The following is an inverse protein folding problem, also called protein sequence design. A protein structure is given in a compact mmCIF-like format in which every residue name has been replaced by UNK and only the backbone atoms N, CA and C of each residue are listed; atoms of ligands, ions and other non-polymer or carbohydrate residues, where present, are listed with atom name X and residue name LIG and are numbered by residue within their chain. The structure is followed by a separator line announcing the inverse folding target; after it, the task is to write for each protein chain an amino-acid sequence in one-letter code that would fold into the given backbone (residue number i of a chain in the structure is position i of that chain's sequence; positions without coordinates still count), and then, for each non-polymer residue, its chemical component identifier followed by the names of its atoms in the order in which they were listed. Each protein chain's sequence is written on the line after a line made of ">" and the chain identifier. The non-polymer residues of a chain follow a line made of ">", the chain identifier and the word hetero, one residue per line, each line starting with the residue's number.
data_IF_469062832230
#
_entry.id   IF_469062832230
#
_cell.length_a   1.000
_cell.length_b   1.000
_cell.length_c   1.000
_cell.angle_alpha   90.00
_cell.angle_beta   90.00
_cell.angle_gamma   90.00
#
_symmetry.space_group_name_H-M   'P 1'
#
loop_
_entity.id
_entity.type
_entity.pdbx_description
1 polymer ?
#
# COMPACT_ATOMS: atom_id res chain seq x y z
N UNK A 1 -34.71 -39.96 40.23
CA UNK A 1 -34.06 -39.19 39.26
C UNK A 1 -32.65 -39.01 39.82
N UNK A 2 -31.93 -39.80 39.01
CA UNK A 2 -30.77 -39.37 39.48
C UNK A 2 -29.64 -38.18 39.22
N UNK A 3 -29.48 -37.64 40.09
CA UNK A 3 -29.04 -35.99 40.45
C UNK A 3 -27.55 -36.19 39.72
N UNK A 4 -26.46 -37.32 39.89
CA UNK A 4 -25.30 -37.49 39.42
C UNK A 4 -25.98 -37.77 37.67
N UNK A 5 -26.60 -38.21 37.29
CA UNK A 5 -26.91 -38.07 35.90
C UNK A 5 -27.16 -36.74 35.21
N UNK A 6 -28.08 -36.07 36.04
CA UNK A 6 -28.19 -34.45 35.37
C UNK A 6 -26.79 -33.47 35.50
N UNK A 7 -26.41 -33.91 36.52
CA UNK A 7 -25.03 -33.09 36.42
C UNK A 7 -23.91 -33.01 35.10
N UNK A 8 -23.71 -34.90 35.15
CA UNK A 8 -22.97 -34.93 34.34
C UNK A 8 -23.58 -34.74 32.77
N UNK A 9 -24.73 -34.40 32.59
CA UNK A 9 -25.43 -33.67 31.75
C UNK A 9 -25.13 -32.52 30.97
N UNK A 10 -25.11 -31.76 32.52
CA UNK A 10 -24.59 -30.22 32.42
C UNK A 10 -23.14 -30.04 31.91
N UNK A 11 -21.82 -30.65 32.61
CA UNK A 11 -20.94 -31.13 31.86
C UNK A 11 -20.67 -31.30 30.99
N UNK A 12 -21.07 -32.11 30.18
CA UNK A 12 -20.99 -32.68 28.92
C UNK A 12 -21.57 -31.48 27.51
N UNK A 13 -22.86 -30.68 28.53
CA UNK A 13 -23.31 -29.69 27.52
C UNK A 13 -22.30 -28.47 27.76
N UNK A 14 -22.08 -28.18 29.12
CA UNK A 14 -20.85 -27.21 28.58
C UNK A 14 -19.20 -27.09 27.96
N UNK A 15 -18.98 -28.47 28.55
CA UNK A 15 -17.86 -28.70 27.55
C UNK A 15 -17.85 -29.07 25.83
N UNK A 16 -19.03 -29.12 25.55
CA UNK A 16 -19.29 -29.25 23.93
C UNK A 16 -19.31 -27.48 23.46
N UNK A 17 -19.82 -26.65 24.56
CA UNK A 17 -19.97 -25.25 24.02
C UNK A 17 -18.19 -24.81 23.62
N UNK A 18 -17.49 -25.10 24.95
CA UNK A 18 -16.25 -24.78 24.87
C UNK A 18 -15.63 -25.10 23.67
N UNK A 19 -15.83 -26.67 23.38
CA UNK A 19 -15.25 -26.42 22.37
C UNK A 19 -14.87 -26.24 20.63
N UNK A 20 -16.89 -25.88 20.64
CA UNK A 20 -17.23 -25.01 19.77
C UNK A 20 -16.88 -23.68 19.75
N UNK A 21 -16.66 -22.95 20.67
CA UNK A 21 -15.96 -21.40 20.82
C UNK A 21 -14.29 -21.57 20.39
N UNK A 22 -13.93 -22.99 20.71
CA UNK A 22 -11.99 -22.81 20.81
C UNK A 22 -12.47 -23.01 19.32
N UNK A 23 -12.98 -23.98 18.61
CA UNK A 23 -12.86 -24.20 16.85
C UNK A 23 -13.13 -22.45 16.06
N UNK A 24 -14.34 -22.20 17.10
CA UNK A 24 -14.41 -20.70 16.29
C UNK A 24 -13.26 -19.65 16.58
N UNK A 25 -12.67 -19.48 17.36
CA UNK A 25 -11.61 -18.76 18.02
C UNK A 25 -9.99 -19.16 17.22
N UNK A 26 -10.29 -20.39 17.21
CA UNK A 26 -8.75 -20.98 15.93
C UNK A 26 -9.04 -20.47 14.76
N UNK A 27 -10.13 -20.59 13.94
CA UNK A 27 -10.63 -20.27 12.99
C UNK A 27 -10.59 -18.40 12.26
N UNK A 28 -11.01 -17.83 13.19
CA UNK A 28 -10.59 -16.47 13.13
C UNK A 28 -9.44 -16.21 13.31
N UNK A 29 -8.41 -16.87 14.01
CA UNK A 29 -7.19 -15.95 14.23
C UNK A 29 -6.54 -16.86 12.61
N UNK A 30 -6.54 -17.70 12.17
CA UNK A 30 -6.12 -18.53 11.22
C UNK A 30 -6.62 -17.38 10.19
N UNK A 31 -7.84 -17.24 10.12
CA UNK A 31 -8.35 -16.26 8.85
C UNK A 31 -7.56 -14.40 9.10
N UNK A 32 -7.23 -14.25 10.75
CA UNK A 32 -7.04 -12.86 10.38
C UNK A 32 -5.43 -12.85 10.13
N UNK A 33 -4.64 -14.06 10.66
CA UNK A 33 -3.59 -13.96 10.14
C UNK A 33 -2.82 -14.46 8.56
N UNK A 34 -4.23 -14.62 8.17
CA UNK A 34 -4.24 -14.80 5.97
C UNK A 34 -4.23 -13.39 5.95
N UNK A 35 -5.21 -12.75 6.18
CA UNK A 35 -5.46 -11.21 5.95
C UNK A 35 -3.87 -10.25 6.22
N UNK A 36 -3.48 -10.73 7.45
CA UNK A 36 -2.07 -9.51 7.74
C UNK A 36 -1.37 -9.85 6.76
N UNK A 37 -0.81 -11.59 6.50
CA UNK A 37 -0.11 -11.52 5.31
C UNK A 37 0.15 -11.04 3.94
N UNK A 38 -1.43 -10.83 3.91
CA UNK A 38 -1.89 -9.92 2.52
C UNK A 38 -1.56 -8.50 2.70
N UNK A 39 -1.89 -7.80 3.54
CA UNK A 39 -1.63 -6.55 3.99
C UNK A 39 0.06 -6.47 3.72
N UNK A 40 0.92 -7.08 4.70
CA UNK A 40 2.43 -6.75 4.81
C UNK A 40 2.68 -7.01 3.16
N UNK A 41 2.58 -8.03 2.46
CA UNK A 41 2.96 -8.28 1.33
C UNK A 41 2.86 -6.76 -0.19
N UNK A 42 1.50 -6.48 -0.11
CA UNK A 42 1.43 -5.58 -0.67
C UNK A 42 1.92 -4.33 -0.12
N UNK A 43 2.34 -4.27 1.51
CA UNK A 43 2.94 -3.46 1.72
C UNK A 43 4.29 -3.40 1.61
N UNK A 44 4.93 -3.98 0.96
CA UNK A 44 6.28 -4.32 0.48
C UNK A 44 6.45 -4.25 -0.39
N UNK A 45 5.10 -4.82 -1.47
CA UNK A 45 5.18 -4.49 -3.21
C UNK A 45 5.63 -2.81 -2.69
N UNK A 46 4.47 -2.21 -2.69
CA UNK A 46 5.00 -0.79 -2.57
C UNK A 46 5.86 0.05 -2.24
N UNK A 47 6.67 -0.57 -0.86
CA UNK A 47 7.96 -0.17 -0.61
C UNK A 47 9.28 -0.29 -1.66
N UNK A 48 8.73 -1.63 -1.75
CA UNK A 48 9.84 -1.63 -3.82
C UNK A 48 9.34 -0.53 -4.94
N UNK A 49 8.43 0.09 -4.81
CA UNK A 49 8.28 1.36 -5.85
C UNK A 49 7.10 0.29 -6.79
N UNK A 50 6.68 -0.93 -6.21
CA UNK A 50 5.54 -1.70 -7.50
C UNK A 50 4.12 -0.99 -6.94
N UNK A 51 4.10 -0.23 -7.42
CA UNK A 51 2.43 0.86 -7.00
C UNK A 51 0.82 -0.03 -7.30
N UNK A 52 0.94 -0.71 -8.16
CA UNK A 52 0.00 -1.51 -8.86
C UNK A 52 -0.61 -2.78 -8.33
N UNK A 53 0.14 -2.66 -7.00
CA UNK A 53 -0.21 -4.34 -6.28
C UNK A 53 -1.55 -4.23 -5.16
N UNK A 54 -2.92 -4.49 -4.97
CA UNK A 54 -3.81 -4.34 -4.01
C UNK A 54 -3.77 -5.57 -3.30
N UNK A 55 -4.40 -5.09 -2.28
CA UNK A 55 -4.99 -6.23 -1.31
C UNK A 55 -6.33 -6.54 -1.79
N UNK A 56 -6.17 -8.14 -1.76
CA UNK A 56 -7.27 -8.99 -2.63
C UNK A 56 -7.88 -9.63 -1.65
N UNK A 57 -9.21 -10.02 -1.75
CA UNK A 57 -9.85 -10.63 -1.31
C UNK A 57 -11.05 -10.55 -0.48
N UNK A 58 -12.36 -11.58 -0.33
CA UNK A 58 -13.44 -11.26 0.56
C UNK A 58 -13.11 -10.86 1.96
N UNK A 59 -12.99 -9.80 1.93
CA UNK A 59 -12.88 -9.52 3.27
C UNK A 59 -14.35 -8.63 4.27
N UNK A 60 -14.48 -9.41 5.26
CA UNK A 60 -15.96 -8.42 5.99
C UNK A 60 -15.69 -7.90 7.08
N UNK A 61 -16.72 -6.88 7.37
CA UNK A 61 -16.23 -6.31 8.27
C UNK A 61 -15.77 -5.27 8.17
N UNK A 62 -15.06 -4.64 9.56
CA UNK A 62 -13.69 -4.47 9.63
C UNK A 62 -12.46 -4.14 9.09
N UNK A 63 -12.31 -5.49 8.62
CA UNK A 63 -11.21 -6.07 8.04
C UNK A 63 -11.33 -5.69 6.31
N UNK A 64 -12.47 -5.92 6.25
CA UNK A 64 -13.43 -5.65 4.55
C UNK A 64 -13.05 -3.87 4.21
N UNK A 65 -13.71 -3.29 5.59
CA UNK A 65 -13.35 -1.66 5.43
C UNK A 65 -12.14 -1.10 5.21
N UNK A 66 -11.18 -1.68 6.22
CA UNK A 66 -9.47 -1.58 6.19
C UNK A 66 -8.76 -1.91 4.99
N UNK A 67 -9.05 -2.42 4.04
CA UNK A 67 -8.54 -3.15 2.98
C UNK A 67 -8.82 -2.13 1.43
N UNK A 68 -10.50 -1.80 1.80
CA UNK A 68 -10.98 -0.81 1.01
C UNK A 68 -10.42 0.29 0.89
N UNK A 69 -10.10 0.93 2.29
CA UNK A 69 -9.43 2.50 2.31
C UNK A 69 -7.83 2.22 2.26
N UNK A 70 -7.20 1.11 2.41
CA UNK A 70 -5.75 0.73 1.93
C UNK A 70 -5.81 0.80 1.02
N UNK A 71 -6.45 0.23 -0.02
CA UNK A 71 -6.09 0.47 -1.49
C UNK A 71 -6.78 1.59 -1.96
N UNK A 72 -7.71 2.16 -1.57
CA UNK A 72 -8.06 3.86 -1.48
C UNK A 72 -6.86 4.81 -1.44
N UNK A 73 -6.20 4.42 -0.87
CA UNK A 73 -4.39 5.11 -0.64
C UNK A 73 -4.18 4.57 -1.16
N UNK A 74 -3.52 3.67 -1.94
CA UNK A 74 -2.71 3.06 -3.32
C UNK A 74 -3.07 3.94 -4.43
N UNK A 75 -4.55 3.73 -4.62
CA UNK A 75 -4.73 4.54 -5.73
C UNK A 75 -4.83 5.82 -5.60
N UNK A 76 -4.41 6.75 -4.17
CA UNK A 76 -4.49 8.16 -4.50
C UNK A 76 -2.94 8.28 -4.53
N UNK A 77 -1.81 7.31 -3.72
CA UNK A 77 -0.55 6.78 -4.19
C UNK A 77 0.11 7.42 -5.78
N UNK A 78 -0.72 6.14 -6.51
CA UNK A 78 -0.45 6.17 -7.51
C UNK A 78 -0.71 7.27 -8.74
N UNK A 79 -1.50 7.94 -8.19
CA UNK A 79 -2.80 9.05 -8.81
C UNK A 79 -1.32 10.08 -8.70
N UNK A 80 -0.55 10.49 -7.76
CA UNK A 80 -0.15 11.61 -7.20
C UNK A 80 1.55 11.44 -7.94
N UNK A 81 2.11 9.88 -8.30
CA UNK A 81 3.29 10.02 -8.56
C UNK A 81 3.29 10.24 -9.83
N UNK A 82 1.89 9.87 -11.02
CA UNK A 82 1.50 10.12 -12.81
C UNK A 82 1.76 11.65 -12.58
N UNK A 83 0.60 12.50 -11.96
CA UNK A 83 0.21 13.70 -11.68
C UNK A 83 2.02 14.42 -11.77
N UNK A 84 2.93 13.90 -10.64
CA UNK A 84 4.24 14.89 -10.60
C UNK A 84 5.47 13.96 -12.01
N UNK A 85 5.05 13.06 -12.40
CA UNK A 85 5.77 12.62 -13.84
C UNK A 85 5.20 13.16 -14.82
N UNK A 86 3.79 13.29 -15.15
CA UNK A 86 3.27 14.35 -16.52
C UNK A 86 4.20 15.37 -15.88
N UNK A 87 3.98 16.33 -15.03
CA UNK A 87 4.51 17.46 -14.72
C UNK A 87 5.95 17.97 -14.77
N UNK A 88 6.81 16.76 -15.07
CA UNK A 88 8.02 16.82 -14.85
C UNK A 88 8.54 16.47 -15.96
N UNK A 89 7.56 15.89 -16.78
CA UNK A 89 7.94 15.74 -18.11
C UNK A 89 7.37 16.84 -19.36
N UNK A 90 6.37 17.81 -18.81
CA UNK A 90 6.42 19.00 -19.20
C UNK A 90 6.88 20.01 -19.13
N UNK A 91 7.26 20.19 -18.11
CA UNK A 91 8.57 20.93 -17.53
C UNK A 91 9.78 20.90 -18.61
N UNK A 92 10.33 19.20 -18.62
CA UNK A 92 10.85 18.98 -19.47
C UNK A 92 10.59 19.71 -21.16
N UNK A 93 10.10 19.38 -21.18
CA UNK A 93 9.42 19.79 -23.21
C UNK A 93 8.95 21.54 -22.84
N UNK A 94 8.52 22.05 -21.93
CA UNK A 94 8.86 23.32 -22.08
C UNK A 94 10.36 24.25 -21.97
N UNK A 95 11.29 23.63 -21.04
CA UNK A 95 12.68 24.12 -21.18
C UNK A 95 13.61 23.56 -22.68
N UNK A 96 12.74 23.01 -23.31
CA UNK A 96 13.60 22.20 -24.92
C UNK A 96 13.25 23.08 -26.14
N UNK A 97 11.78 23.39 -25.63
CA UNK A 97 11.02 24.50 -26.57
C UNK A 97 11.82 25.69 -26.19
N UNK A 98 12.19 26.70 -25.35
CA UNK A 98 12.97 27.81 -25.35
C UNK A 98 13.84 27.38 -26.15
N UNK A 99 13.59 29.01 -26.81
CA UNK A 99 15.17 29.66 -28.00
C UNK A 99 16.41 30.12 -26.89
N UNK A 100 16.42 30.03 -25.63
CA UNK A 100 17.78 30.36 -25.24
C UNK A 100 17.87 29.43 -23.93
N UNK A 101 19.57 29.70 -24.10
CA UNK A 101 20.03 28.66 -23.23
C UNK A 101 19.63 28.97 -21.47
N UNK A 102 19.17 28.13 -21.07
CA UNK A 102 18.90 27.95 -19.39
C UNK A 102 19.51 26.99 -18.43
N UNK A 103 20.40 27.92 -17.70
CA UNK A 103 20.99 27.43 -16.26
C UNK A 103 20.58 27.94 -14.78
N UNK A 104 20.02 27.01 -14.37
CA UNK A 104 19.84 27.50 -13.34
C UNK A 104 21.23 26.39 -12.04
N UNK A 105 21.95 27.20 -11.08
CA UNK A 105 22.40 26.85 -10.00
C UNK A 105 22.53 27.01 -8.24
N UNK A 106 22.53 26.55 -7.20
CA UNK A 106 22.49 26.66 -6.12
C UNK A 106 23.72 27.61 -5.92
N UNK A 107 23.60 27.97 -4.42
CA UNK A 107 24.56 28.83 -3.71
C UNK A 107 25.43 28.59 -3.59
N UNK A 108 25.77 27.32 -3.88
CA UNK A 108 27.34 26.90 -3.72
C UNK A 108 27.95 26.36 -5.14
N UNK A 109 26.86 26.78 -6.64
CA UNK A 109 27.86 26.93 -7.70
C UNK A 109 27.19 25.73 -8.58
N UNK A 110 26.95 24.58 -7.81
CA UNK A 110 26.12 23.15 -8.13
C UNK A 110 25.14 23.95 -9.15
N UNK A 111 25.02 22.90 -10.10
CA UNK A 111 24.10 23.54 -11.11
C UNK A 111 23.25 22.46 -11.03
N UNK A 112 22.08 23.17 -10.96
CA UNK A 112 20.83 22.31 -10.64
C UNK A 112 20.31 22.08 -11.81
N UNK A 113 20.24 22.70 -13.15
CA UNK A 113 19.27 22.58 -14.23
C UNK A 113 20.14 23.27 -15.49
N UNK A 114 20.10 22.51 -16.56
CA UNK A 114 20.66 23.19 -17.41
C UNK A 114 19.99 22.34 -19.00
N UNK A 115 19.30 23.18 -19.71
CA UNK A 115 18.66 22.50 -20.91
C UNK A 115 19.85 22.67 -22.30
N UNK A 116 19.51 21.76 -23.02
CA UNK A 116 20.48 21.28 -24.28
C UNK A 116 20.68 22.60 -24.94
N UNK A 117 20.07 23.63 -25.28
CA UNK A 117 20.98 24.51 -26.10
C UNK A 117 22.16 25.34 -24.84
N UNK A 118 21.76 25.47 -23.62
CA UNK A 118 22.91 25.96 -22.59
C UNK A 118 23.87 24.83 -22.49
N UNK A 119 24.07 23.76 -22.62
CA UNK A 119 24.83 22.54 -23.24
C UNK A 119 25.80 22.74 -24.19
N UNK A 120 24.96 22.89 -25.16
CA UNK A 120 25.44 22.76 -26.55
C UNK A 120 26.89 24.73 -27.01
N UNK A 121 26.23 25.41 -26.11
CA UNK A 121 26.94 26.85 -26.10
C UNK A 121 28.15 26.74 -24.99
N UNK A 122 27.56 25.84 -23.99
CA UNK A 122 29.18 25.44 -23.06
C UNK A 122 30.04 24.81 -23.43
N UNK A 123 29.71 23.84 -24.02
CA UNK A 123 30.44 22.39 -24.60
C UNK A 123 31.22 23.02 -26.20
N UNK A 124 30.66 24.03 -26.68
CA UNK A 124 31.18 24.57 -27.85
C UNK A 124 31.29 23.55 -28.76
N UNK A 125 30.51 24.21 -30.04
CA UNK A 125 30.49 23.02 -31.38
C UNK A 125 32.21 23.01 -31.58
#
# INVERSE_FOLDING_TARGET
>A
MNETGFLNGIYIFIMLILLIITILLIRYTLSLRTYLKEFMKVSRDISNKQFDSKVRGQMSGEIGEFAKNFNYMIDTINFTIRDITDKNTQLKSIMQSVSHGILAIDTRGKILLINDLAKKMVEGD
#
